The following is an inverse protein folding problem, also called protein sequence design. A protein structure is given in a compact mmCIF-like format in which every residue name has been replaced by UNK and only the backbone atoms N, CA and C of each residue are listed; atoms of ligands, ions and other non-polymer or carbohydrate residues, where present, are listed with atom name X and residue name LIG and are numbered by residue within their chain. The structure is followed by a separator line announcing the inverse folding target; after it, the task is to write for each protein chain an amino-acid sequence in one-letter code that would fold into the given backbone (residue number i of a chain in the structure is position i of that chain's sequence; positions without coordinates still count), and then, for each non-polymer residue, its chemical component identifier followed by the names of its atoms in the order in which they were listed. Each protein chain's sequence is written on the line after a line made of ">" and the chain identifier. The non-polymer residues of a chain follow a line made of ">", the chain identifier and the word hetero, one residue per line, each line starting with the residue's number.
data_IF_176983381818
#
_entry.id   IF_176983381818
#
_cell.length_a   1.000
_cell.length_b   1.000
_cell.length_c   1.000
_cell.angle_alpha   90.00
_cell.angle_beta   90.00
_cell.angle_gamma   90.00
#
_symmetry.space_group_name_H-M   'P 1'
#
loop_
_entity.id
_entity.type
_entity.pdbx_description
1 polymer ?
#
# COMPACT_ATOMS: atom_id res chain seq x y z
N UNK A 1 9.19 8.88 37.86
CA UNK A 1 10.12 9.67 36.32
C UNK A 1 9.63 9.02 35.54
N UNK A 2 8.59 9.67 34.47
CA UNK A 2 7.89 9.69 33.68
C UNK A 2 9.21 9.50 32.05
N UNK A 3 9.76 8.87 31.75
CA UNK A 3 10.44 8.29 30.57
C UNK A 3 9.45 8.25 29.41
N UNK A 4 8.84 9.16 28.79
CA UNK A 4 8.55 9.09 27.58
C UNK A 4 9.48 9.10 26.99
N UNK A 5 9.50 7.88 26.31
CA UNK A 5 10.47 6.78 25.13
C UNK A 5 10.75 7.85 23.91
N UNK A 6 11.57 8.42 23.30
CA UNK A 6 12.12 9.67 22.63
C UNK A 6 11.32 8.21 20.67
N UNK A 7 11.28 7.33 21.13
CA UNK A 7 11.40 6.27 20.16
C UNK A 7 10.00 6.20 19.09
N UNK A 8 8.64 7.33 19.88
CA UNK A 8 7.30 7.46 18.95
C UNK A 8 7.88 8.28 17.52
N UNK A 9 9.21 9.23 17.54
CA UNK A 9 8.77 10.29 16.57
C UNK A 9 9.32 9.32 15.33
N UNK A 10 10.18 8.29 15.31
CA UNK A 10 9.98 7.34 14.08
C UNK A 10 9.05 6.96 12.92
N UNK A 11 8.24 6.65 13.46
CA UNK A 11 6.71 6.31 12.97
C UNK A 11 5.62 7.54 12.61
N UNK A 12 5.74 8.32 13.31
CA UNK A 12 4.85 9.21 13.40
C UNK A 12 5.34 10.47 12.12
N UNK A 13 6.42 10.50 11.26
CA UNK A 13 7.09 11.09 10.12
C UNK A 13 6.12 10.43 9.27
N UNK A 14 6.17 9.39 8.53
CA UNK A 14 5.86 8.43 7.99
C UNK A 14 4.18 8.50 7.58
N UNK A 15 3.84 8.40 8.56
CA UNK A 15 2.19 8.56 8.77
C UNK A 15 1.66 10.01 9.05
N UNK A 16 2.60 11.20 9.23
CA UNK A 16 2.35 11.91 8.72
C UNK A 16 2.11 12.57 7.88
N UNK A 17 3.04 12.21 6.83
CA UNK A 17 3.37 12.69 5.29
C UNK A 17 2.62 11.95 4.91
N UNK A 18 1.73 10.78 4.83
CA UNK A 18 0.76 9.99 4.52
C UNK A 18 -0.83 10.53 4.72
N UNK A 19 -0.96 10.95 5.86
CA UNK A 19 -2.10 11.48 6.30
C UNK A 19 -1.75 13.00 5.15
N UNK A 20 -0.98 14.01 5.03
CA UNK A 20 -0.99 15.34 4.72
C UNK A 20 -1.21 14.63 2.90
N UNK A 21 -0.20 13.87 2.51
CA UNK A 21 -1.30 13.59 1.00
C UNK A 21 -2.50 13.34 0.45
N UNK A 22 -2.74 12.19 1.44
CA UNK A 22 -4.50 12.03 1.23
C UNK A 22 -5.39 13.89 1.54
N UNK A 23 -4.79 14.15 2.72
CA UNK A 23 -5.56 15.44 2.91
C UNK A 23 -5.54 16.31 1.94
N UNK A 24 -3.98 16.64 1.33
CA UNK A 24 -3.93 17.58 -0.06
C UNK A 24 -4.82 16.59 -1.64
N UNK A 25 -4.50 15.07 -1.47
CA UNK A 25 -5.37 14.78 -2.72
C UNK A 25 -7.23 14.94 -2.19
N UNK A 26 -7.41 14.76 -1.31
CA UNK A 26 -9.47 15.20 -0.89
C UNK A 26 -9.80 16.54 -1.57
N UNK A 27 -8.36 17.56 -0.93
CA UNK A 27 -8.48 19.24 -0.97
C UNK A 27 -8.88 19.53 -2.63
N UNK A 28 -7.94 18.67 -3.29
CA UNK A 28 -7.48 18.80 -5.00
C UNK A 28 -9.12 18.25 -5.68
N UNK A 29 -9.28 17.13 -5.12
CA UNK A 29 -10.31 16.00 -5.78
C UNK A 29 -12.04 16.56 -5.69
N UNK A 30 -11.33 17.42 -4.39
CA UNK A 30 -13.19 18.70 -4.31
C UNK A 30 -13.02 19.83 -4.80
N UNK A 31 -12.22 20.36 -5.38
CA UNK A 31 -11.95 21.54 -6.26
C UNK A 31 -13.10 20.91 -7.73
N UNK A 32 -13.95 21.63 -7.36
CA UNK A 32 -15.23 21.25 -8.50
C UNK A 32 -14.65 22.03 -9.44
N UNK A 33 -14.66 21.75 -10.86
CA UNK A 33 -13.84 22.43 -11.72
C UNK A 33 -14.67 23.49 -12.29
N UNK A 34 -13.83 24.92 -11.87
CA UNK A 34 -14.48 26.00 -12.33
C UNK A 34 -14.99 25.94 -13.63
N UNK A 35 -16.34 26.33 -13.74
CA UNK A 35 -16.63 26.52 -14.89
C UNK A 35 -16.28 28.17 -15.20
N UNK A 36 -15.51 28.52 -15.63
CA UNK A 36 -15.26 30.08 -16.23
C UNK A 36 -16.50 30.67 -16.65
N UNK A 37 -17.06 32.18 -16.40
CA UNK A 37 -17.74 32.46 -17.22
C UNK A 37 -17.27 34.23 -17.65
N UNK A 38 -16.95 34.08 -18.31
CA UNK A 38 -16.15 34.98 -19.17
C UNK A 38 -16.54 35.13 -20.76
N UNK A 39 -17.48 36.05 -20.97
CA UNK A 39 -17.82 36.53 -22.31
C UNK A 39 -17.94 36.43 -23.35
N UNK A 40 -19.54 36.78 -24.12
CA UNK A 40 -20.11 36.88 -25.00
C UNK A 40 -19.09 37.59 -25.86
N UNK A 41 -18.64 37.06 -27.39
CA UNK A 41 -18.69 38.05 -28.68
C UNK A 41 -18.81 37.08 -29.68
N UNK A 42 -19.78 37.60 -30.77
CA UNK A 42 -19.56 36.98 -31.75
C UNK A 42 -18.85 36.98 -33.02
N UNK A 43 -17.90 35.71 -33.72
CA UNK A 43 -17.58 36.06 -34.61
C UNK A 43 -16.74 34.82 -35.40
N UNK A 44 -17.30 34.69 -36.23
CA UNK A 44 -17.11 33.03 -37.22
C UNK A 44 -16.15 33.38 -38.33
N UNK A 45 -14.89 32.52 -38.35
CA UNK A 45 -14.90 32.13 -40.06
C UNK A 45 -13.78 30.39 -40.16
N UNK A 46 -14.45 30.15 -41.40
CA UNK A 46 -14.21 28.65 -41.41
C UNK A 46 -13.33 27.96 -41.69
N UNK A 47 -12.96 26.99 -40.62
CA UNK A 47 -11.87 25.92 -40.81
C UNK A 47 -12.51 24.59 -40.36
N UNK A 48 -11.96 23.27 -40.61
CA UNK A 48 -12.52 22.09 -40.83
C UNK A 48 -11.82 21.65 -39.47
N UNK A 49 -12.49 21.32 -38.62
CA UNK A 49 -11.87 21.14 -37.18
C UNK A 49 -12.04 19.60 -36.94
N UNK A 50 -11.37 18.77 -37.68
CA UNK A 50 -10.84 17.37 -38.16
C UNK A 50 -9.46 17.50 -37.04
N UNK A 51 -9.70 17.59 -35.53
CA UNK A 51 -8.81 16.98 -34.68
C UNK A 51 -9.24 16.45 -33.43
N UNK A 52 -9.88 15.58 -33.56
CA UNK A 52 -10.21 14.31 -32.36
C UNK A 52 -8.67 14.38 -31.58
N UNK A 53 -8.50 14.91 -30.59
CA UNK A 53 -7.54 15.02 -29.81
C UNK A 53 -8.27 13.88 -28.58
N UNK A 54 -7.71 12.60 -28.90
CA UNK A 54 -8.01 11.60 -27.84
C UNK A 54 -7.44 11.03 -26.57
N UNK A 55 -7.47 12.59 -26.27
CA UNK A 55 -6.47 12.15 -24.94
C UNK A 55 -6.82 11.19 -23.75
N UNK A 56 -6.64 10.06 -24.19
CA UNK A 56 -6.90 8.95 -23.50
C UNK A 56 -6.03 8.54 -21.62
N UNK A 57 -6.82 9.73 -20.86
CA UNK A 57 -6.07 9.44 -18.99
C UNK A 57 -6.96 8.13 -19.01
N UNK A 58 -6.37 7.50 -18.18
CA UNK A 58 -7.09 6.52 -17.60
C UNK A 58 -8.35 6.92 -16.77
N UNK A 59 -9.50 6.40 -16.58
CA UNK A 59 -10.83 6.81 -16.05
C UNK A 59 -10.33 7.02 -14.41
N UNK A 60 -10.19 8.29 -13.82
CA UNK A 60 -9.94 8.97 -12.69
C UNK A 60 -9.99 8.05 -11.56
N UNK A 61 -10.85 6.80 -11.11
CA UNK A 61 -11.15 5.79 -10.18
C UNK A 61 -10.12 4.96 -10.76
N UNK A 62 -9.88 4.31 -11.88
CA UNK A 62 -8.69 3.75 -11.76
C UNK A 62 -7.38 4.34 -11.52
N UNK A 63 -7.14 5.41 -11.62
CA UNK A 63 -5.63 6.17 -11.26
C UNK A 63 -5.81 6.45 -9.70
N UNK A 64 -7.03 6.65 -9.03
CA UNK A 64 -7.33 6.67 -7.62
C UNK A 64 -7.15 5.73 -6.92
N UNK A 65 -7.30 4.15 -7.26
CA UNK A 65 -7.23 2.86 -7.28
C UNK A 65 -5.53 2.60 -7.01
N UNK A 66 -5.03 2.94 -8.13
CA UNK A 66 -2.99 2.54 -8.19
C UNK A 66 -2.57 3.92 -7.24
N UNK A 67 -3.23 4.95 -6.88
CA UNK A 67 -2.44 5.32 -5.91
C UNK A 67 -2.20 5.17 -4.63
N UNK A 68 -3.11 4.63 -4.38
CA UNK A 68 -4.06 3.59 -2.77
C UNK A 68 -2.65 2.19 -3.10
N UNK A 69 -2.56 1.62 -4.18
CA UNK A 69 -1.71 0.20 -4.27
C UNK A 69 -0.40 0.89 -3.68
N UNK A 70 0.13 2.11 -4.27
CA UNK A 70 1.63 2.48 -3.99
C UNK A 70 1.36 3.06 -2.73
N UNK A 71 0.88 3.72 -1.87
CA UNK A 71 0.74 2.87 -0.63
C UNK A 71 0.76 1.95 0.05
N UNK A 72 0.49 1.03 -0.16
CA UNK A 72 0.48 -0.43 0.01
C UNK A 72 1.76 -1.55 0.08
N UNK A 73 2.16 -0.62 -1.35
CA UNK A 73 3.24 -1.80 -1.69
C UNK A 73 4.67 -0.68 -0.76
N UNK A 74 4.61 0.50 -0.87
CA UNK A 74 5.41 1.41 0.10
C UNK A 74 5.43 0.59 1.77
N UNK A 75 4.61 0.59 1.94
CA UNK A 75 4.11 0.15 3.41
C UNK A 75 4.65 -1.37 3.66
N UNK A 76 4.06 -2.17 3.25
CA UNK A 76 4.73 -3.74 2.66
C UNK A 76 6.31 -3.47 2.40
N UNK A 77 6.74 -3.36 1.98
CA UNK A 77 8.32 -2.90 1.91
C UNK A 77 8.85 -2.51 3.22
N UNK A 78 8.37 -1.29 3.53
CA UNK A 78 8.90 -0.81 4.93
C UNK A 78 8.69 -2.47 6.39
N UNK A 79 7.56 -2.81 6.03
CA UNK A 79 7.33 -3.93 7.21
C UNK A 79 8.30 -4.72 6.95
N UNK A 80 8.47 -5.28 5.79
CA UNK A 80 9.63 -6.21 4.98
C UNK A 80 10.88 -6.00 5.58
N UNK A 81 11.01 -4.88 5.69
CA UNK A 81 12.31 -4.06 5.65
C UNK A 81 12.68 -4.42 7.65
N UNK A 82 12.09 -3.76 7.86
CA UNK A 82 11.83 -3.69 9.62
C UNK A 82 12.07 -5.00 10.37
N UNK A 83 11.06 -6.05 9.78
CA UNK A 83 10.98 -7.50 10.62
C UNK A 83 12.19 -7.56 10.06
N UNK A 84 13.35 -7.66 9.14
CA UNK A 84 14.77 -8.30 8.63
C UNK A 84 15.61 -7.08 9.13
N UNK A 85 15.51 -6.10 9.64
CA UNK A 85 16.37 -5.53 10.59
C UNK A 85 16.59 -5.68 12.11
N UNK A 86 15.19 -5.90 12.55
CA UNK A 86 15.08 -6.16 14.09
C UNK A 86 15.79 -7.83 14.41
N UNK A 87 15.37 -8.49 13.44
CA UNK A 87 16.44 -9.73 13.62
C UNK A 87 17.85 -9.95 13.25
N UNK A 88 18.44 -8.84 12.65
CA UNK A 88 19.51 -8.48 12.31
C UNK A 88 20.56 -7.83 13.49
N UNK A 89 19.70 -6.41 13.86
CA UNK A 89 19.92 -6.66 15.42
C UNK A 89 19.60 -7.55 16.00
N UNK A 90 18.68 -8.25 16.85
CA UNK A 90 18.94 -8.97 17.91
C UNK A 90 20.05 -10.28 17.35
N UNK A 91 20.20 -10.97 15.97
CA UNK A 91 21.60 -11.65 15.76
C UNK A 91 22.41 -11.00 15.68
N UNK A 92 23.08 -10.14 16.02
CA UNK A 92 23.92 -9.47 16.34
C UNK A 92 24.26 -8.55 17.90
N UNK A 93 22.86 -8.96 18.38
CA UNK A 93 23.45 -8.38 19.80
C UNK A 93 23.23 -7.01 19.98
N UNK A 94 22.97 -6.53 18.89
CA UNK A 94 22.53 -4.80 19.12
C UNK A 94 21.76 -4.12 19.98
N UNK A 95 20.44 -5.08 20.24
CA UNK A 95 19.33 -4.81 21.28
C UNK A 95 19.34 -5.92 21.85
N UNK A 96 18.49 -5.54 23.33
CA UNK A 96 17.90 -6.51 24.23
C UNK A 96 17.00 -7.36 24.01
N UNK A 97 16.88 -8.48 24.16
CA UNK A 97 15.40 -9.51 24.17
C UNK A 97 14.07 -8.68 24.26
N UNK A 98 14.28 -8.06 25.79
CA UNK A 98 13.13 -7.12 25.83
C UNK A 98 12.72 -6.45 24.67
N UNK A 99 14.12 -5.52 23.44
CA UNK A 99 13.71 -4.55 22.94
C UNK A 99 13.52 -5.44 21.58
N UNK A 100 13.70 -6.64 21.28
CA UNK A 100 13.51 -7.02 19.80
C UNK A 100 12.28 -7.50 20.19
N UNK A 101 11.77 -8.33 20.79
CA UNK A 101 10.18 -8.62 21.20
C UNK A 101 9.35 -7.56 21.56
N UNK A 102 9.19 -6.87 21.52
CA UNK A 102 8.46 -5.51 21.86
C UNK A 102 8.69 -4.75 20.44
N UNK A 103 9.54 -4.95 19.86
CA UNK A 103 9.69 -4.33 18.66
C UNK A 103 8.92 -5.16 17.24
N UNK A 104 8.92 -6.54 17.79
CA UNK A 104 8.55 -7.69 16.72
C UNK A 104 6.92 -7.82 16.83
N UNK A 105 6.35 -7.23 18.40
CA UNK A 105 4.90 -6.70 18.56
C UNK A 105 4.12 -5.69 18.32
N UNK A 106 5.04 -4.46 17.95
CA UNK A 106 4.78 -3.36 17.45
C UNK A 106 4.25 -3.57 15.77
N UNK A 107 5.46 -4.32 15.44
CA UNK A 107 5.49 -4.89 13.69
C UNK A 107 4.15 -5.32 13.74
N UNK A 108 4.02 -6.44 14.76
CA UNK A 108 2.58 -7.31 14.61
C UNK A 108 1.44 -6.41 14.61
N UNK A 109 1.27 -5.73 15.71
CA UNK A 109 -0.06 -4.41 15.76
C UNK A 109 -0.14 -3.70 14.44
N UNK A 110 1.02 -3.13 14.07
CA UNK A 110 1.05 -1.89 12.96
C UNK A 110 0.57 -2.62 11.95
N UNK A 111 0.51 -4.09 11.41
CA UNK A 111 0.48 -4.91 10.36
C UNK A 111 -1.27 -5.45 10.46
N UNK A 112 -1.54 -5.71 11.47
CA UNK A 112 -2.87 -6.32 11.95
C UNK A 112 -3.52 -4.44 11.76
N UNK A 113 -3.57 -3.41 11.83
CA UNK A 113 -4.50 -2.26 11.07
C UNK A 113 -3.74 -2.38 9.61
N UNK A 114 -2.58 -2.59 9.29
CA UNK A 114 -2.78 -2.69 7.43
C UNK A 114 -3.36 -3.75 6.91
N UNK A 115 -3.66 -4.90 7.18
CA UNK A 115 -4.32 -5.67 6.53
C UNK A 115 -5.74 -5.27 6.76
N UNK A 116 -6.34 -4.91 7.84
CA UNK A 116 -7.80 -3.97 7.86
C UNK A 116 -7.73 -2.74 6.84
N UNK A 117 -6.87 -1.93 6.53
CA UNK A 117 -6.95 -1.12 6.16
C UNK A 117 -7.08 -1.26 4.23
N UNK A 118 -6.11 -2.78 4.06
CA UNK A 118 -6.58 -3.46 2.65
C UNK A 118 -8.06 -3.77 2.73
N UNK A 119 -8.16 -4.50 3.61
CA UNK A 119 -9.19 -5.30 3.21
C UNK A 119 -10.43 -4.31 3.38
N UNK A 120 -10.48 -2.90 3.56
CA UNK A 120 -11.86 -1.78 4.26
C UNK A 120 -11.75 -0.80 3.11
N UNK A 121 -10.89 -1.42 1.88
CA UNK A 121 -10.79 -0.29 0.86
C UNK A 121 -11.89 -0.21 -0.12
N UNK A 122 -12.51 0.83 0.25
CA UNK A 122 -13.78 0.76 -0.74
C UNK A 122 -13.75 1.35 -2.09
N UNK A 123 -14.64 1.56 -3.15
CA UNK A 123 -15.17 2.37 -4.27
C UNK A 123 -13.23 1.47 -5.53
N UNK A 124 -13.14 -0.03 -4.98
CA UNK A 124 -12.40 -0.63 -6.37
C UNK A 124 -12.71 -1.01 -7.59
N UNK A 125 -11.84 -0.39 -8.55
CA UNK A 125 -12.46 -0.67 -9.87
C UNK A 125 -12.85 -1.89 -10.16
N UNK A 126 -14.16 -2.00 -10.79
CA UNK A 126 -14.84 -3.64 -11.73
C UNK A 126 -14.10 -4.27 -11.97
N UNK A 127 -13.08 -3.74 -12.52
CA UNK A 127 -12.00 -4.34 -13.20
C UNK A 127 -10.94 -5.01 -12.81
N UNK A 128 -10.64 -4.56 -11.14
CA UNK A 128 -9.13 -4.87 -10.34
C UNK A 128 -10.05 -5.61 -8.99
N UNK A 129 -11.19 -5.53 -8.97
CA UNK A 129 -12.07 -6.33 -7.83
C UNK A 129 -11.26 -7.62 -7.85
N UNK A 130 -10.94 -8.62 -8.39
CA UNK A 130 -10.92 -9.95 -8.56
C UNK A 130 -9.28 -9.67 -7.79
N UNK A 131 -8.26 -9.10 -8.58
CA UNK A 131 -6.95 -8.54 -8.10
C UNK A 131 -7.26 -8.42 -6.36
N UNK A 132 -7.54 -7.15 -6.73
CA UNK A 132 -7.86 -6.65 -5.19
C UNK A 132 -8.22 -8.12 -3.93
N UNK A 133 -9.03 -8.65 -4.17
CA UNK A 133 -9.88 -10.34 -3.75
C UNK A 133 -8.43 -10.84 -3.00
N UNK A 134 -7.88 -11.14 -4.32
CA UNK A 134 -6.64 -11.83 -4.09
C UNK A 134 -5.43 -11.17 -3.23
N UNK A 135 -5.39 -10.19 -3.28
CA UNK A 135 -4.44 -9.04 -2.37
C UNK A 135 -4.91 -9.36 -1.50
N UNK A 136 -6.33 -9.49 -1.02
CA UNK A 136 -6.95 -9.18 0.59
C UNK A 136 -6.61 -10.78 1.35
N UNK A 137 -6.51 -11.94 0.24
CA UNK A 137 -6.32 -13.13 1.06
C UNK A 137 -4.58 -13.39 1.58
N UNK A 138 -3.98 -12.43 0.68
CA UNK A 138 -2.59 -12.65 0.71
C UNK A 138 -2.01 -11.89 1.53
N UNK A 139 -2.64 -10.68 2.08
CA UNK A 139 -2.31 -9.84 3.55
C UNK A 139 -3.08 -10.91 4.48
N UNK A 140 -3.87 -11.39 4.50
CA UNK A 140 -4.84 -12.01 5.63
C UNK A 140 -4.27 -12.84 7.05
N UNK A 141 -2.91 -13.11 7.05
CA UNK A 141 -2.40 -13.93 7.88
C UNK A 141 -0.65 -12.94 8.51
N UNK A 142 -0.49 -12.03 7.74
CA UNK A 142 0.99 -11.31 8.01
C UNK A 142 0.96 -10.77 9.47
N UNK A 143 0.60 -10.39 10.11
CA UNK A 143 0.33 -10.32 11.82
C UNK A 143 0.64 -11.31 12.45
N UNK A 144 -0.21 -12.60 11.96
CA UNK A 144 0.04 -13.44 12.59
C UNK A 144 1.20 -14.47 12.37
N UNK A 145 1.96 -14.14 11.12
CA UNK A 145 3.38 -14.51 10.82
C UNK A 145 4.70 -14.05 11.67
N UNK A 146 4.04 -12.72 12.45
CA UNK A 146 4.91 -11.87 12.85
C UNK A 146 4.85 -12.71 14.45
N UNK A 147 3.81 -12.74 15.17
CA UNK A 147 3.43 -13.60 15.78
C UNK A 147 4.12 -15.03 16.14
N UNK A 148 4.73 -15.77 14.83
CA UNK A 148 5.29 -16.67 15.02
C UNK A 148 6.92 -16.20 14.83
N UNK A 149 7.53 -15.46 14.55
CA UNK A 149 8.47 -15.09 15.13
C UNK A 149 8.60 -14.53 16.31
N UNK A 150 7.41 -14.02 17.31
CA UNK A 150 7.58 -14.09 18.73
C UNK A 150 7.62 -15.22 19.38
N UNK A 151 7.05 -16.09 19.22
CA UNK A 151 7.32 -17.68 19.52
C UNK A 151 8.55 -18.31 19.27
N UNK A 152 9.61 -17.53 18.04
CA UNK A 152 10.12 -18.54 17.79
C UNK A 152 11.47 -17.55 18.64
N UNK A 153 11.36 -16.16 18.71
CA UNK A 153 12.40 -16.06 20.09
C UNK A 153 12.21 -15.76 21.55
N UNK A 154 11.07 -16.66 21.84
CA UNK A 154 10.73 -17.06 23.20
C UNK A 154 10.92 -18.94 23.51
N UNK A 155 11.49 -18.71 22.13
CA UNK A 155 11.67 -21.16 22.03
C UNK A 155 13.34 -20.87 22.51
N UNK A 156 13.07 -22.27 23.42
CA UNK A 156 14.32 -22.59 23.60
C UNK A 156 15.04 -23.51 23.12
N UNK A 157 15.27 -22.47 21.82
CA UNK A 157 16.30 -22.91 20.46
C UNK A 157 17.65 -22.03 20.73
N UNK A 158 18.41 -22.58 19.57
CA UNK A 158 19.43 -21.82 18.99
C UNK A 158 19.20 -20.23 17.80
N UNK A 159 17.66 -19.93 18.04
CA UNK A 159 17.00 -18.96 17.61
C UNK A 159 16.72 -19.47 16.41
N UNK A 160 16.55 -20.77 15.48
CA UNK A 160 16.45 -21.69 14.69
C UNK A 160 15.13 -21.12 13.75
N UNK A 161 13.99 -21.61 15.34
CA UNK A 161 12.31 -20.86 14.95
C UNK A 161 12.46 -19.71 14.27
N UNK A 162 12.95 -18.80 15.17
CA UNK A 162 12.80 -17.26 14.99
C UNK A 162 12.97 -17.12 13.51
N UNK A 163 14.43 -17.24 12.88
CA UNK A 163 14.78 -17.24 11.72
C UNK A 163 13.79 -18.08 10.85
N UNK A 164 13.64 -19.49 10.97
CA UNK A 164 12.34 -20.07 9.75
C UNK A 164 10.85 -19.11 9.29
N UNK A 165 10.67 -18.51 11.38
CA UNK A 165 9.09 -17.85 10.81
C UNK A 165 9.29 -16.43 9.96
N UNK A 166 11.04 -16.09 10.17
CA UNK A 166 10.96 -14.05 9.50
C UNK A 166 11.13 -14.49 8.45
N UNK A 167 11.76 -15.42 7.98
CA UNK A 167 11.90 -16.19 6.63
C UNK A 167 10.63 -16.48 5.99
N UNK A 168 9.38 -17.23 6.22
CA UNK A 168 8.12 -17.92 5.81
C UNK A 168 7.65 -16.41 5.66
N UNK A 169 7.55 -15.38 6.57
CA UNK A 169 7.29 -13.78 6.50
C UNK A 169 7.74 -12.95 5.70
N UNK A 170 9.07 -12.96 5.15
CA UNK A 170 9.56 -11.91 4.26
C UNK A 170 9.12 -13.01 3.27
N UNK A 171 8.76 -14.14 2.71
CA UNK A 171 8.48 -15.03 1.53
C UNK A 171 6.74 -14.37 1.29
N UNK A 172 5.99 -14.27 2.72
CA UNK A 172 4.49 -13.78 2.41
C UNK A 172 4.65 -12.58 1.62
N UNK A 173 5.64 -11.54 2.22
CA UNK A 173 5.29 -10.02 1.72
C UNK A 173 5.92 -10.28 0.49
N UNK A 174 6.89 -10.90 -0.11
CA UNK A 174 6.51 -10.88 -1.67
C UNK A 174 5.83 -11.13 -2.22
N UNK A 175 4.80 -12.14 -2.09
CA UNK A 175 3.77 -12.71 -2.23
C UNK A 175 2.76 -11.37 -2.59
N UNK A 176 2.26 -10.81 -1.22
CA UNK A 176 1.68 -9.47 -0.95
C UNK A 176 2.50 -8.19 -2.22
N UNK A 177 3.73 -8.39 -2.33
CA UNK A 177 4.56 -7.13 -3.49
C UNK A 177 3.75 -7.42 -4.98
N UNK A 178 3.90 -9.01 -4.82
CA UNK A 178 3.78 -9.12 -6.31
C UNK A 178 1.77 -9.66 -6.71
N UNK A 179 1.04 -9.61 -6.03
CA UNK A 179 0.06 -9.45 -5.84
C UNK A 179 -0.68 -7.94 -6.19
N UNK A 180 -0.08 -7.00 -5.45
CA UNK A 180 0.05 -5.54 -6.11
C UNK A 180 0.61 -5.45 -7.55
N UNK A 181 1.77 -5.81 -7.79
CA UNK A 181 2.54 -5.97 -9.36
C UNK A 181 1.12 -6.58 -10.48
N UNK A 182 0.93 -7.37 -10.17
CA UNK A 182 -0.34 -8.30 -10.95
C UNK A 182 -1.57 -7.21 -11.05
N UNK A 183 -2.23 -6.50 -10.13
CA UNK A 183 -3.44 -5.67 -10.15
C UNK A 183 -2.81 -4.46 -11.29
N UNK A 184 -1.74 -3.85 -11.08
CA UNK A 184 -1.06 -2.95 -11.63
C UNK A 184 -0.88 -3.57 -13.45
N UNK A 185 -0.43 -4.25 -13.32
CA UNK A 185 -0.29 -4.53 -14.72
C UNK A 185 -2.15 -5.13 -15.56
N UNK A 186 -2.98 -5.51 -14.65
CA UNK A 186 -3.99 -5.69 -14.92
C UNK A 186 -4.67 -4.14 -15.52
N UNK A 187 -4.34 -3.35 -14.81
CA UNK A 187 -4.57 -1.66 -14.46
C UNK A 187 -3.91 -1.07 -16.30
N UNK A 188 -3.24 -1.27 -16.73
CA UNK A 188 -2.81 -1.27 -18.19
C UNK A 188 -2.85 -1.76 -19.05
N UNK A 189 -3.24 -2.98 -18.81
CA UNK A 189 -3.79 -3.59 -20.15
C UNK A 189 -5.26 -2.93 -20.85
N UNK A 190 -5.41 -2.84 -21.70
CA UNK A 190 -6.37 -2.29 -22.60
C UNK A 190 -7.43 -3.37 -22.74
N UNK A 191 -9.06 -3.07 -21.99
CA UNK A 191 -9.67 -3.83 -22.35
C UNK A 191 -10.30 -3.92 -23.48
N UNK A 192 -9.67 -4.92 -24.57
CA UNK A 192 -10.14 -5.31 -25.47
C UNK A 192 -11.43 -5.66 -25.44
N UNK A 193 -12.43 -4.92 -25.52
CA UNK A 193 -13.68 -5.30 -26.18
C UNK A 193 -13.82 -5.79 -27.44
N UNK A 194 -13.81 -7.13 -27.85
CA UNK A 194 -13.97 -7.99 -28.68
C UNK A 194 -15.49 -7.42 -29.33
N UNK A 195 -15.53 -6.56 -30.06
CA UNK A 195 -16.63 -6.04 -30.90
C UNK A 195 -16.20 -7.34 -31.84
N UNK A 196 -17.23 -8.45 -31.75
CA UNK A 196 -17.76 -9.50 -32.51
C UNK A 196 -18.98 -8.98 -33.66
N UNK A 197 -18.11 -8.02 -34.68
CA UNK A 197 -19.03 -7.85 -35.97
C UNK A 197 -19.18 -9.02 -36.38
N UNK A 198 -20.58 -9.86 -37.12
CA UNK A 198 -20.82 -10.95 -38.15
C UNK A 198 -21.53 -11.85 -37.60
#
# INVERSE_FOLDING_TARGET
>A
METVDPRHGRWILPVIVVAMVVLTYTFVNSLEPSSDPTGTSDANPPFPTDGTSTTSSLPPEIAAFLVTLDIFENQATAYKTEVAEINTDWDGRAITFAEAKTKFLEVQTDLDDWENAVTEVANVPPGLAAGHVALVLEVSDLSAKVGDIVVGLDAPDDGTLRRTAAAEFAVAMDEVLDAIAAIRETATTPSTTSTIAG
#
